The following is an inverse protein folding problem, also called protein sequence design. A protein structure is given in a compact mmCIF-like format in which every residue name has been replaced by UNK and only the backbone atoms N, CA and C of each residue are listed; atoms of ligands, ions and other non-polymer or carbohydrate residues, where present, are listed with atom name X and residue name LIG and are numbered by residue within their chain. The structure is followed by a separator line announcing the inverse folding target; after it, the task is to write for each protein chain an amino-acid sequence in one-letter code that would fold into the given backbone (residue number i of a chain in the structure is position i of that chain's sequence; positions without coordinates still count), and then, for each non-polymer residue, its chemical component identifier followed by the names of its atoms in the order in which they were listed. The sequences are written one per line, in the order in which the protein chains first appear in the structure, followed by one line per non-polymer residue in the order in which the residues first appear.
data_IF_253755028543
#
_entry.id   IF_253755028543
#
_cell.length_a   1.000
_cell.length_b   1.000
_cell.length_c   1.000
_cell.angle_alpha   90.00
_cell.angle_beta   90.00
_cell.angle_gamma   90.00
#
_symmetry.space_group_name_H-M   'P 1'
#
loop_
_entity.id
_entity.type
_entity.pdbx_description
1 polymer ?
#
# COMPACT_ATOMS: atom_id res chain seq x y z
N UNK A 1 6.74 -11.49 -23.76
CA UNK A 1 6.86 -12.03 -23.08
C UNK A 1 6.16 -11.03 -21.51
N UNK A 2 5.04 -11.45 -21.43
CA UNK A 2 4.57 -10.55 -20.45
C UNK A 2 5.42 -11.16 -18.98
N UNK A 3 5.87 -10.01 -18.09
CA UNK A 3 6.77 -10.60 -17.00
C UNK A 3 5.47 -10.75 -15.97
N UNK A 4 5.87 -11.58 -14.92
CA UNK A 4 4.86 -11.82 -14.09
C UNK A 4 5.39 -11.17 -12.86
N UNK A 5 4.39 -9.82 -12.89
CA UNK A 5 4.56 -8.95 -11.54
C UNK A 5 4.02 -9.78 -10.54
N UNK A 6 5.12 -9.52 -9.50
CA UNK A 6 5.20 -10.45 -7.93
C UNK A 6 3.93 -10.55 -7.48
N UNK A 7 3.61 -11.89 -7.40
CA UNK A 7 2.27 -11.09 -6.52
C UNK A 7 1.93 -12.77 -5.86
N UNK A 8 3.12 -13.63 -5.79
CA UNK A 8 3.18 -14.99 -5.79
C UNK A 8 2.72 -15.58 -4.45
N UNK A 9 2.82 -15.08 -3.20
CA UNK A 9 2.81 -15.50 -1.82
C UNK A 9 1.95 -15.28 -0.86
N UNK A 10 1.69 -13.76 -1.25
CA UNK A 10 0.83 -12.46 -0.07
C UNK A 10 -0.37 -11.65 -1.13
N UNK A 11 -0.42 -12.04 -1.97
CA UNK A 11 -1.67 -11.18 -3.02
C UNK A 11 -3.00 -11.40 -2.09
N UNK A 12 -3.28 -12.54 -1.48
CA UNK A 12 -4.54 -13.38 -0.86
C UNK A 12 -4.59 -12.19 0.37
N UNK A 13 -3.53 -11.92 1.11
CA UNK A 13 -3.58 -11.08 1.99
C UNK A 13 -3.84 -9.54 2.08
N UNK A 14 -3.15 -9.05 1.06
CA UNK A 14 -3.80 -7.76 0.88
C UNK A 14 -5.03 -7.69 0.13
N UNK A 15 -5.50 -8.63 -0.34
CA UNK A 15 -7.07 -8.36 -0.84
C UNK A 15 -8.09 -8.27 0.25
N UNK A 16 -7.62 -9.12 1.16
CA UNK A 16 -8.58 -9.24 2.30
C UNK A 16 -8.28 -7.99 3.32
N UNK A 17 -7.32 -7.53 3.14
CA UNK A 17 -7.07 -6.26 3.94
C UNK A 17 -7.45 -5.14 3.57
N UNK A 18 -7.75 -4.80 2.03
CA UNK A 18 -8.35 -3.91 1.25
C UNK A 18 -10.22 -4.16 1.33
N UNK A 19 -10.46 -5.50 1.23
CA UNK A 19 -11.89 -5.66 1.75
C UNK A 19 -12.67 -4.98 2.76
N UNK A 20 -11.68 -5.33 4.28
CA UNK A 20 -11.56 -4.81 5.39
C UNK A 20 -11.62 -3.24 5.72
N UNK A 21 -10.66 -2.49 5.11
CA UNK A 21 -11.03 -1.05 5.00
C UNK A 21 -12.20 -0.57 4.16
N UNK A 22 -12.13 -1.36 2.94
CA UNK A 22 -13.69 -1.13 2.47
C UNK A 22 -15.05 -0.75 3.33
N UNK A 23 -15.19 -1.85 4.21
CA UNK A 23 -16.10 -2.09 5.19
C UNK A 23 -15.51 -0.85 6.28
N UNK A 24 -14.51 -0.72 6.70
CA UNK A 24 -14.26 0.74 7.72
C UNK A 24 -14.76 1.73 6.74
N UNK A 25 -14.37 2.02 5.72
CA UNK A 25 -14.89 3.21 4.92
C UNK A 25 -16.81 3.10 5.15
N UNK A 26 -16.85 2.46 4.51
CA UNK A 26 -18.41 2.27 4.91
C UNK A 26 -19.13 2.10 6.16
N UNK A 27 -18.55 2.16 7.28
CA UNK A 27 -18.66 2.52 8.59
C UNK A 27 -18.70 3.91 8.73
N UNK A 28 -17.44 4.58 8.11
CA UNK A 28 -17.50 6.16 8.40
C UNK A 28 -18.39 6.77 7.59
N UNK A 29 -18.93 6.28 6.39
CA UNK A 29 -20.15 7.14 5.95
C UNK A 29 -21.57 7.12 6.50
N UNK A 30 -22.09 5.77 6.99
CA UNK A 30 -23.37 5.65 8.09
C UNK A 30 -22.87 6.58 9.17
N UNK A 31 -21.45 6.79 10.15
CA UNK A 31 -21.60 7.31 10.81
C UNK A 31 -21.60 8.94 10.66
N UNK A 32 -21.46 9.36 9.57
CA UNK A 32 -22.05 10.56 9.04
C UNK A 32 -23.05 10.70 9.02
N UNK A 33 -23.88 10.02 8.57
CA UNK A 33 -25.19 9.98 7.77
C UNK A 33 -26.33 10.02 9.35
N UNK A 34 -25.73 9.24 10.40
CA UNK A 34 -26.04 9.13 11.91
C UNK A 34 -25.76 10.11 12.58
N UNK A 35 -25.02 11.30 11.98
CA UNK A 35 -25.01 12.44 13.09
C UNK A 35 -23.87 11.97 14.25
N UNK A 36 -22.83 11.11 14.14
CA UNK A 36 -21.73 10.49 15.06
C UNK A 36 -21.24 11.62 15.72
N UNK A 37 -20.75 11.68 16.60
CA UNK A 37 -19.47 12.85 17.16
C UNK A 37 -18.41 12.55 16.48
N UNK A 38 -18.01 14.30 15.88
CA UNK A 38 -16.82 14.28 14.74
C UNK A 38 -15.37 13.66 15.11
N UNK A 39 -15.22 13.76 16.64
CA UNK A 39 -14.06 13.20 17.17
C UNK A 39 -14.15 11.68 16.64
N UNK A 40 -15.00 10.76 17.02
CA UNK A 40 -15.33 9.22 16.93
C UNK A 40 -15.10 8.92 15.29
N UNK A 41 -15.79 10.01 14.35
CA UNK A 41 -15.52 9.79 12.58
C UNK A 41 -13.72 10.00 12.54
N UNK A 42 -13.68 10.88 12.64
CA UNK A 42 -12.02 11.28 12.66
C UNK A 42 -10.88 10.46 13.39
N UNK A 43 -11.16 9.23 14.48
CA UNK A 43 -10.72 8.16 14.92
C UNK A 43 -11.01 7.71 13.56
N UNK A 44 -11.91 6.79 12.98
CA UNK A 44 -12.17 5.66 12.28
C UNK A 44 -11.86 5.96 10.88
N UNK A 45 -11.50 7.21 10.34
CA UNK A 45 -10.67 7.63 9.32
C UNK A 45 -9.23 7.37 9.29
N UNK A 46 -8.80 7.74 10.61
CA UNK A 46 -7.19 7.35 11.18
C UNK A 46 -7.11 6.14 11.49
N UNK A 47 -7.56 5.28 11.81
CA UNK A 47 -7.72 3.68 11.72
C UNK A 47 -7.46 3.51 10.04
N UNK A 48 -8.69 4.14 8.86
CA UNK A 48 -8.12 3.10 8.21
C UNK A 48 -7.38 4.00 6.85
N UNK A 49 -7.08 5.11 7.46
CA UNK A 49 -5.57 5.84 6.92
C UNK A 49 -4.45 4.74 7.07
N UNK A 50 -4.27 4.88 8.58
CA UNK A 50 -3.15 3.78 8.78
C UNK A 50 -3.12 2.19 8.43
N UNK A 51 -4.34 1.52 8.29
CA UNK A 51 -4.35 0.50 7.15
C UNK A 51 -4.39 0.54 5.95
N UNK A 52 -4.49 1.81 5.11
CA UNK A 52 -4.00 2.21 3.95
C UNK A 52 -2.55 1.61 3.97
N UNK A 53 -1.87 2.40 4.45
CA UNK A 53 -0.69 2.89 5.05
C UNK A 53 0.19 1.37 5.01
N UNK A 54 -0.55 0.21 6.31
CA UNK A 54 0.39 -0.84 6.71
C UNK A 54 0.65 -1.75 4.95
N UNK A 55 -1.46 -1.51 3.88
CA UNK A 55 -0.70 -2.45 3.12
C UNK A 55 0.00 -1.59 1.72
N UNK A 56 -0.23 -0.64 1.87
CA UNK A 56 1.41 -0.17 0.71
C UNK A 56 2.97 0.07 0.88
N UNK A 57 3.06 -0.39 2.39
CA UNK A 57 4.27 -0.73 2.82
C UNK A 57 4.27 -2.48 3.12
N UNK A 58 4.00 -2.98 2.84
CA UNK A 58 3.64 -4.44 2.03
C UNK A 58 4.17 -4.37 1.04
N UNK A 59 3.54 -4.17 0.25
CA UNK A 59 3.36 -3.67 -1.40
C UNK A 59 5.13 -3.64 -1.82
N UNK A 60 5.39 -2.35 -0.86
CA UNK A 60 6.30 -1.82 -1.29
C UNK A 60 7.76 -2.99 -0.80
N UNK A 61 7.64 -3.54 0.04
CA UNK A 61 8.60 -4.32 0.56
C UNK A 61 8.79 -5.70 -0.09
N UNK A 62 7.38 -6.02 -0.96
CA UNK A 62 7.56 -7.03 -1.74
C UNK A 62 8.31 -6.64 -3.01
N UNK A 63 8.06 -5.39 -3.46
CA UNK A 63 8.44 -4.72 -4.40
C UNK A 63 10.38 -5.01 -4.79
N UNK A 64 10.72 -3.96 -3.54
CA UNK A 64 12.05 -3.83 -3.22
C UNK A 64 12.82 -5.30 -3.01
N UNK A 65 11.92 -6.80 -2.38
CA UNK A 65 12.62 -7.49 -2.47
C UNK A 65 12.87 -9.00 -3.46
N UNK A 66 12.06 -8.26 -4.55
CA UNK A 66 11.72 -9.08 -5.65
C UNK A 66 12.49 -8.28 -6.89
N UNK A 67 12.01 -6.86 -6.97
CA UNK A 67 12.22 -6.55 -8.46
C UNK A 67 13.61 -5.66 -7.87
N UNK A 68 14.05 -5.12 -6.92
CA UNK A 68 15.07 -4.07 -6.65
C UNK A 68 16.27 -4.80 -6.36
N UNK A 69 16.27 -6.29 -5.74
CA UNK A 69 17.29 -7.18 -5.24
C UNK A 69 18.42 -7.73 -6.50
N UNK A 70 17.14 -8.19 -7.12
CA UNK A 70 17.63 -8.61 -9.10
C UNK A 70 18.05 -7.97 -9.82
N UNK A 71 17.56 -6.67 -9.69
CA UNK A 71 18.36 -5.65 -10.38
C UNK A 71 19.52 -5.08 -9.80
N UNK A 72 19.41 -4.94 -8.92
CA UNK A 72 21.28 -4.67 -8.25
C UNK A 72 22.44 -5.73 -8.30
N UNK A 73 21.85 -6.93 -8.27
CA UNK A 73 22.60 -8.18 -8.66
C UNK A 73 23.19 -8.12 -10.06
N UNK A 74 22.35 -7.60 -10.70
CA UNK A 74 22.44 -7.33 -12.11
C UNK A 74 23.70 -6.20 -12.94
N UNK A 75 23.04 -5.10 -11.98
CA UNK A 75 24.13 -4.16 -12.08
C UNK A 75 23.63 -3.38 -13.66
N UNK A 76 24.66 -1.94 -13.45
CA UNK A 76 24.03 -1.03 -14.42
C UNK A 76 22.72 0.06 -14.55
N UNK A 77 22.75 0.47 -15.76
CA UNK A 77 21.50 1.38 -15.93
C UNK A 77 19.89 1.11 -15.83
N UNK A 78 19.66 -0.13 -15.96
CA UNK A 78 18.54 -0.85 -15.43
C UNK A 78 18.63 -0.85 -13.54
N UNK A 79 19.79 -1.31 -12.88
CA UNK A 79 19.44 -1.18 -11.70
C UNK A 79 19.40 0.08 -11.01
N UNK A 80 19.96 1.35 -11.85
CA UNK A 80 19.82 3.11 -11.51
C UNK A 80 18.45 3.16 -11.54
N UNK A 81 17.43 2.70 -12.87
CA UNK A 81 16.42 3.07 -12.84
C UNK A 81 15.31 2.30 -12.16
N UNK A 82 15.30 1.35 -11.69
CA UNK A 82 14.53 0.46 -10.40
C UNK A 82 14.70 0.87 -9.61
N UNK A 83 16.05 1.66 -8.66
CA UNK A 83 15.90 2.22 -7.97
C UNK A 83 15.00 3.64 -7.66
N UNK A 84 15.36 4.39 -8.85
CA UNK A 84 14.87 5.80 -8.64
C UNK A 84 12.95 5.50 -9.07
N UNK A 85 12.92 4.35 -9.68
CA UNK A 85 11.22 4.30 -9.29
C UNK A 85 10.90 3.72 -8.26
N UNK A 86 11.18 2.76 -7.59
CA UNK A 86 11.00 2.51 -5.78
C UNK A 86 11.20 3.76 -5.00
N UNK A 87 12.46 4.55 -5.15
CA UNK A 87 12.48 5.79 -4.58
C UNK A 87 11.27 6.97 -4.68
N UNK A 88 11.27 7.23 -5.56
CA UNK A 88 9.47 7.95 -6.22
C UNK A 88 8.17 7.59 -5.60
N UNK A 89 8.60 6.43 -5.51
CA UNK A 89 6.70 5.51 -4.90
C UNK A 89 7.01 5.89 -3.07
N UNK A 90 8.21 5.44 -2.66
CA UNK A 90 8.24 5.52 -1.27
C UNK A 90 7.95 6.98 -0.46
N UNK A 91 8.91 8.05 -1.76
CA UNK A 91 8.27 9.64 -1.58
C UNK A 91 6.66 10.07 -1.66
N UNK A 92 6.39 9.36 -2.37
CA UNK A 92 4.63 9.57 -2.78
C UNK A 92 4.13 9.39 -1.35
N UNK A 93 4.64 8.10 -0.97
CA UNK A 93 3.61 7.43 0.40
C UNK A 93 4.35 8.22 1.32
N UNK A 94 5.14 8.72 2.22
CA UNK A 94 5.55 9.36 2.87
C UNK A 94 4.88 10.52 2.78
N UNK A 95 4.33 11.26 1.74
CA UNK A 95 3.77 12.40 1.83
C UNK A 95 2.43 12.71 2.08
N UNK A 96 1.45 11.73 2.08
CA UNK A 96 0.69 11.66 2.17
C UNK A 96 0.02 10.73 4.04
#
# INVERSE_FOLDING_TARGET
MTGAHGYSARKDNYGKRLRRIEGQVRGIGKMIDEDKYCIDVLTQISAASSALQSVALGLLEEHLNHCVSHAVAEGGEEADKKLAEATAAIARLVRS
#
